data_IF_103879802392
#
_entry.id   IF_103879802392
#
_cell.length_a   1.000
_cell.length_b   1.000
_cell.length_c   1.000
_cell.angle_alpha   90.00
_cell.angle_beta   90.00
_cell.angle_gamma   90.00
#
_symmetry.space_group_name_H-M   'P 1'
#
loop_
_entity.id
_entity.type
_entity.pdbx_description
1 polymer ?
#
# COMPACT_ATOMS: atom_id res chain seq x y z
N UNK A 1 5.55 50.14 -0.01
CA UNK A 1 4.19 49.20 -0.04
C UNK A 1 4.10 48.37 -1.32
N UNK A 2 4.28 47.69 -1.86
CA UNK A 2 4.03 46.76 -2.66
C UNK A 2 4.15 45.35 -1.99
N UNK A 3 2.30 45.44 -1.98
CA UNK A 3 1.96 43.85 -1.82
C UNK A 3 2.63 42.78 -3.02
N UNK A 4 3.71 41.93 -3.19
CA UNK A 4 3.75 40.72 -3.50
C UNK A 4 2.31 39.89 -3.88
N UNK A 5 1.68 39.95 -4.72
CA UNK A 5 0.47 39.01 -4.53
C UNK A 5 1.25 37.82 -5.11
N UNK A 6 0.88 36.77 -4.31
CA UNK A 6 1.39 35.58 -4.53
C UNK A 6 0.29 34.63 -5.05
N UNK A 7 0.59 34.69 -6.54
CA UNK A 7 -0.27 33.95 -7.81
C UNK A 7 -0.71 32.24 -6.91
N UNK A 8 -2.07 32.20 -5.97
CA UNK A 8 -2.32 31.41 -5.62
C UNK A 8 -2.66 30.07 -6.41
N UNK A 9 -1.47 29.69 -7.71
CA UNK A 9 -2.32 29.01 -8.40
C UNK A 9 -1.40 27.32 -7.61
N UNK A 10 -2.49 26.51 -7.29
CA UNK A 10 -2.36 25.02 -6.83
C UNK A 10 -1.59 24.71 -8.11
N UNK A 11 -0.80 24.41 -8.16
CA UNK A 11 -0.15 23.33 -9.50
C UNK A 11 -0.55 22.33 -9.57
N UNK A 12 -0.23 21.40 -10.51
CA UNK A 12 -1.30 19.75 -10.63
C UNK A 12 -0.58 18.85 -9.56
N UNK A 13 0.72 18.41 -9.14
CA UNK A 13 0.89 17.96 -7.85
C UNK A 13 0.40 17.92 -6.95
N UNK A 14 0.22 19.65 -6.30
CA UNK A 14 -0.21 20.16 -4.94
C UNK A 14 -1.81 20.01 -4.99
N UNK A 15 -2.20 19.87 -6.22
CA UNK A 15 -4.02 19.14 -6.21
C UNK A 15 -4.28 18.04 -5.89
N UNK A 16 -3.58 17.07 -6.83
CA UNK A 16 -3.30 15.23 -6.45
C UNK A 16 -3.08 15.54 -4.90
N UNK A 17 -1.96 15.71 -4.61
CA UNK A 17 -1.74 15.26 -3.14
C UNK A 17 -2.31 15.80 -2.19
N UNK A 18 -3.37 17.05 -2.51
CA UNK A 18 -4.36 17.35 -1.98
C UNK A 18 -6.04 15.99 -1.77
N UNK A 19 -5.70 15.68 -3.42
CA UNK A 19 -7.02 14.79 -3.58
C UNK A 19 -6.82 13.61 -2.35
N UNK A 20 -5.27 13.09 -2.76
CA UNK A 20 -5.11 12.01 -1.82
C UNK A 20 -5.10 11.89 -0.68
N UNK A 21 -4.73 12.96 -0.35
CA UNK A 21 -4.57 13.33 1.45
C UNK A 21 -6.23 13.19 1.76
N UNK A 22 -6.97 14.17 1.19
CA UNK A 22 -8.28 13.53 1.50
C UNK A 22 -9.06 12.18 1.66
N UNK A 23 -8.76 11.62 0.87
CA UNK A 23 -9.06 10.13 0.48
C UNK A 23 -8.77 9.22 1.42
N UNK A 24 -7.50 9.45 1.82
CA UNK A 24 -6.93 8.53 3.22
C UNK A 24 -7.71 9.43 4.54
N UNK A 25 -7.37 10.65 4.96
CA UNK A 25 -8.48 10.61 5.79
C UNK A 25 -9.53 10.44 5.91
N UNK A 26 -10.71 10.42 4.93
CA UNK A 26 -12.24 9.92 5.11
C UNK A 26 -12.01 8.43 5.37
N UNK A 27 -11.21 7.95 4.50
CA UNK A 27 -10.91 6.26 4.62
C UNK A 27 -10.37 5.63 6.35
N UNK A 28 -10.00 6.19 6.96
CA UNK A 28 -9.47 6.59 8.18
C UNK A 28 -10.44 6.55 9.04
N UNK A 29 -11.30 7.77 8.84
CA UNK A 29 -12.60 8.56 9.17
C UNK A 29 -14.25 7.26 9.36
N UNK A 30 -13.92 6.59 8.43
CA UNK A 30 -14.96 6.15 8.02
C UNK A 30 -15.06 4.87 7.93
N UNK A 31 -14.23 3.94 8.03
CA UNK A 31 -13.90 2.90 8.75
C UNK A 31 -13.35 2.25 9.58
N UNK A 32 -13.31 1.11 10.24
CA UNK A 32 -13.05 0.71 11.79
C UNK A 32 -11.42 -0.35 11.51
N UNK A 33 -11.35 -0.46 10.51
CA UNK A 33 -9.76 -1.64 10.07
C UNK A 33 -9.01 -1.58 8.33
N UNK A 34 -9.00 0.27 8.64
CA UNK A 34 -8.08 0.43 7.24
C UNK A 34 -6.73 -0.57 7.15
N UNK A 35 -6.63 -1.35 5.65
CA UNK A 35 -5.45 -1.26 5.82
C UNK A 35 -4.69 -0.58 4.69
N UNK A 36 -3.71 -0.46 4.00
CA UNK A 36 -2.74 0.07 3.08
C UNK A 36 -1.41 -0.89 2.83
N UNK A 37 -2.09 -1.39 1.27
CA UNK A 37 -1.35 -2.12 0.71
C UNK A 37 0.09 -1.40 -0.06
N UNK A 38 1.28 -2.37 0.79
CA UNK A 38 2.55 -1.92 0.30
C UNK A 38 3.46 -2.85 0.15
N UNK A 39 3.80 -2.98 -1.34
CA UNK A 39 5.02 -3.61 -1.70
C UNK A 39 6.22 -3.08 -1.81
N UNK A 40 6.42 -2.11 -0.87
CA UNK A 40 8.17 -1.41 -1.66
C UNK A 40 8.24 -1.20 -2.74
N UNK A 41 7.08 -1.27 -3.39
CA UNK A 41 7.12 -0.39 -4.70
C UNK A 41 6.93 0.98 -5.38
N UNK A 42 7.42 1.58 -5.93
CA UNK A 42 7.48 3.06 -6.49
C UNK A 42 5.51 4.03 -6.03
N UNK A 43 4.39 2.92 -6.27
CA UNK A 43 3.53 3.72 -5.89
C UNK A 43 2.71 3.33 -4.58
N UNK A 44 3.10 2.33 -3.62
CA UNK A 44 2.86 2.20 -2.35
C UNK A 44 3.66 2.71 -1.94
N UNK A 45 5.15 3.67 -2.14
CA UNK A 45 6.00 4.29 -1.50
C UNK A 45 5.57 5.72 -1.33
N UNK A 46 4.41 6.19 -2.46
CA UNK A 46 4.47 7.69 -2.26
C UNK A 46 3.27 7.36 -1.80
N UNK A 47 2.07 6.38 -1.83
CA UNK A 47 0.77 6.39 -1.52
C UNK A 47 1.17 6.17 0.54
N UNK A 48 2.19 5.36 1.13
CA UNK A 48 2.45 5.53 2.45
C UNK A 48 3.24 6.97 2.60
N UNK A 49 4.12 7.59 1.52
CA UNK A 49 4.48 8.71 2.02
C UNK A 49 3.19 10.01 2.20
N UNK A 50 2.38 9.75 1.33
CA UNK A 50 0.75 10.66 1.56
C UNK A 50 0.31 10.62 2.93
N UNK A 51 0.14 9.33 3.07
CA UNK A 51 -0.33 8.48 4.40
C UNK A 51 0.20 9.52 5.52
N UNK A 52 1.86 9.80 5.46
CA UNK A 52 2.44 10.52 6.72
C UNK A 52 2.29 11.60 6.78
N UNK A 53 2.27 12.50 5.52
CA UNK A 53 1.54 13.85 5.28
C UNK A 53 -0.08 14.16 6.07
N UNK A 54 -0.51 13.10 5.62
CA UNK A 54 -2.51 13.18 5.60
C UNK A 54 -2.32 13.21 7.35
N UNK A 55 -1.57 12.33 7.95
CA UNK A 55 -1.53 12.01 10.24
C UNK A 55 -0.28 12.50 10.22
N UNK A 56 -0.11 13.62 9.95
CA UNK A 56 1.19 14.03 10.68
C UNK A 56 0.40 15.17 12.01
N UNK A 57 1.18 15.07 12.98
CA UNK A 57 2.31 14.52 13.62
C UNK A 57 2.63 13.24 14.34
N UNK A 58 0.89 12.64 14.25
CA UNK A 58 0.56 11.65 14.76
C UNK A 58 1.11 10.04 13.65
N UNK A 59 0.48 8.92 14.37
CA UNK A 59 1.35 7.84 13.21
C UNK A 59 -0.10 7.31 12.49
N UNK A 60 0.15 6.78 11.60
CA UNK A 60 -0.22 6.01 10.81
C UNK A 60 -1.72 5.72 11.42
N UNK A 61 -2.89 5.32 11.29
CA UNK A 61 -4.07 5.18 12.04
C UNK A 61 -4.49 3.01 11.44
N UNK A 62 -3.89 2.73 10.87
CA UNK A 62 -4.00 1.66 9.92
C UNK A 62 -2.26 1.23 10.04
N UNK A 63 -2.45 -0.01 9.96
CA UNK A 63 -1.38 -1.18 9.17
C UNK A 63 -0.96 -0.70 7.86
N UNK A 64 0.50 -1.34 7.11
CA UNK A 64 0.69 -1.54 6.20
C UNK A 64 0.40 -2.94 6.40
N UNK A 65 0.17 -3.21 5.07
CA UNK A 65 0.37 -4.70 4.02
C UNK A 65 0.61 -5.22 3.06
N UNK A 66 1.86 -6.07 3.88
CA UNK A 66 2.62 -6.77 2.26
C UNK A 66 2.57 -8.33 2.34
N UNK A 67 2.40 -8.49 0.86
CA UNK A 67 1.93 -10.06 0.51
C UNK A 67 3.20 -10.68 0.38
N UNK A 68 3.87 -11.16 0.92
CA UNK A 68 5.43 -11.94 0.46
C UNK A 68 5.24 -13.15 0.33
N UNK A 69 5.76 -12.89 -1.84
CA UNK A 69 5.70 -14.40 -2.06
C UNK A 69 6.91 -15.16 -1.95
N UNK A 70 7.67 -14.58 -0.88
CA UNK A 70 8.94 -15.37 -1.06
C UNK A 70 10.04 -15.51 -1.97
N UNK A 71 9.40 -14.72 -3.28
CA UNK A 71 10.01 -14.41 -4.74
C UNK A 71 10.68 -12.86 -4.82
N UNK A 72 10.29 -11.76 -3.69
CA UNK A 72 10.83 -10.76 -3.64
C UNK A 72 12.32 -10.43 -3.61
N UNK A 73 12.97 -9.15 -4.37
CA UNK A 73 14.49 -8.85 -3.79
C UNK A 73 14.60 -8.78 -2.65
N UNK A 74 15.80 -9.66 -2.11
CA UNK A 74 16.46 -8.92 -1.09
C UNK A 74 16.30 -7.75 -0.22
N UNK A 75 17.05 -6.81 -1.81
CA UNK A 75 16.90 -4.87 -1.59
C UNK A 75 15.65 -4.54 -1.37
N UNK A 76 14.76 -5.02 -1.51
CA UNK A 76 13.16 -4.34 -1.94
C UNK A 76 12.85 -4.82 -0.07
N UNK A 77 13.15 -5.93 0.42
CA UNK A 77 12.53 -6.39 1.73
C UNK A 77 13.39 -5.32 2.98
N UNK A 78 14.41 -4.92 2.33
CA UNK A 78 15.78 -4.22 3.62
C UNK A 78 15.20 -3.03 3.35
N UNK A 79 14.89 -2.50 2.07
CA UNK A 79 14.34 -1.07 1.74
C UNK A 79 12.70 -0.50 2.61
N UNK A 80 12.09 -1.70 2.55
CA UNK A 80 10.43 -1.80 2.98
C UNK A 80 10.50 -2.18 4.43
N UNK A 81 11.74 -2.65 4.91
CA UNK A 81 11.65 -2.91 6.63
C UNK A 81 12.43 -1.29 7.22
N UNK A 82 13.32 -0.95 6.21
CA UNK A 82 13.76 0.55 7.08
C UNK A 82 12.47 1.48 6.84
N UNK A 83 12.07 1.24 5.66
CA UNK A 83 10.89 2.57 5.77
C UNK A 83 9.65 2.76 6.20
N UNK A 84 9.10 1.30 6.74
CA UNK A 84 8.91 1.41 8.22
C UNK A 84 8.93 1.82 9.48
N UNK A 85 9.92 0.91 9.24
CA UNK A 85 10.67 1.75 10.80
C UNK A 85 10.81 3.16 11.07
N UNK A 86 11.03 4.04 9.84
CA UNK A 86 11.17 5.33 9.86
C UNK A 86 9.97 6.00 9.94
N UNK A 87 8.86 5.46 9.56
CA UNK A 87 7.44 5.80 9.36
C UNK A 87 7.02 5.51 11.11
N UNK A 88 7.62 4.64 11.40
CA UNK A 88 6.75 3.91 12.97
C UNK A 88 5.37 3.71 13.06
N UNK A 89 5.17 2.75 11.47
CA UNK A 89 4.17 2.43 11.05
C UNK A 89 4.07 0.79 11.46
N UNK A 90 3.39 0.22 12.07
CA UNK A 90 3.02 -0.85 11.93
C UNK A 90 3.08 -1.97 10.19
N UNK A 91 3.65 -3.11 9.99
CA UNK A 91 3.75 -3.90 9.03
C UNK A 91 2.80 -5.25 9.19
N UNK A 92 2.06 -5.54 8.55
CA UNK A 92 1.56 -7.05 8.60
C UNK A 92 1.80 -7.93 7.70
N UNK A 93 2.82 -8.83 7.46
CA UNK A 93 2.94 -9.59 6.21
C UNK A 93 2.59 -10.76 6.31
N UNK A 94 1.86 -11.06 5.30
CA UNK A 94 0.99 -12.21 4.71
C UNK A 94 2.22 -13.11 3.66
N UNK A 95 2.05 -14.37 3.79
CA UNK A 95 3.34 -15.26 3.21
C UNK A 95 2.52 -15.85 1.62
N UNK A 96 3.07 -16.14 0.90
CA UNK A 96 2.25 -16.91 0.11
C UNK A 96 2.89 -18.31 0.81
N UNK A 97 3.94 -18.67 1.14
CA UNK A 97 4.37 -20.22 1.58
C UNK A 97 3.37 -20.24 2.59
N UNK A 98 2.60 -19.58 3.64
CA UNK A 98 1.88 -20.60 4.65
C UNK A 98 0.53 -20.73 3.89
N UNK A 99 0.02 -20.07 2.41
CA UNK A 99 -1.08 -20.77 1.85
C UNK A 99 -0.67 -21.73 1.22
N UNK A 100 0.47 -22.34 0.67
CA UNK A 100 1.10 -23.86 0.20
C UNK A 100 1.12 -24.10 0.88
N UNK A 101 1.63 -24.34 1.82
CA UNK A 101 1.66 -25.21 3.43
C UNK A 101 0.66 -25.69 3.91
N UNK A 102 -0.64 -24.81 3.64
CA UNK A 102 -1.86 -24.91 4.26
C UNK A 102 -2.90 -25.25 3.14
N UNK A 103 -2.33 -26.12 1.96
CA UNK A 103 -2.44 -26.21 0.77
C UNK A 103 -3.86 -25.88 0.12
N UNK A 104 -4.21 -24.45 -0.04
CA UNK A 104 -5.07 -23.44 -0.23
C UNK A 104 -4.43 -22.94 -1.67
N UNK A 105 -3.26 -23.09 -1.86
CA UNK A 105 -2.82 -22.83 -3.08
C UNK A 105 -1.58 -23.79 -3.78
N UNK A 106 -1.87 -23.82 -5.46
CA UNK A 106 -0.76 -24.98 -5.44
C UNK A 106 0.62 -24.24 -6.36
N UNK A 107 1.68 -24.54 -6.00
CA UNK A 107 2.97 -23.94 -6.74
C UNK A 107 3.19 -24.46 -7.92
N UNK A 108 3.00 -23.24 -9.07
CA UNK A 108 3.44 -23.53 -10.32
C UNK A 108 4.24 -24.10 -10.81
N UNK A 109 5.05 -25.20 -11.78
CA UNK A 109 5.79 -25.70 -12.27
C UNK A 109 6.02 -25.11 -13.83
N UNK A 110 7.66 -25.12 -13.67
CA UNK A 110 8.48 -25.27 -14.97
C UNK A 110 9.25 -23.93 -15.18
N UNK A 111 9.81 -23.65 -15.98
CA UNK A 111 10.90 -22.83 -15.77
C UNK A 111 10.33 -21.41 -15.78
N UNK A 112 8.88 -20.98 -15.53
CA UNK A 112 8.62 -19.68 -15.27
C UNK A 112 7.67 -19.59 -14.20
N UNK A 113 7.54 -20.46 -13.49
CA UNK A 113 6.84 -20.38 -12.55
C UNK A 113 6.72 -18.89 -11.65
N UNK A 114 5.60 -19.22 -11.51
CA UNK A 114 5.44 -17.14 -11.02
C UNK A 114 4.43 -17.40 -10.01
N UNK A 115 4.77 -17.02 -8.71
CA UNK A 115 3.80 -17.11 -7.31
C UNK A 115 2.99 -15.76 -7.77
N UNK A 116 2.57 -15.50 -8.59
CA UNK A 116 2.12 -13.53 -9.01
C UNK A 116 0.14 -14.07 -8.60
N UNK A 117 -0.05 -14.92 -9.08
CA UNK A 117 -1.19 -15.63 -9.38
C UNK A 117 -2.05 -16.09 -7.85
N UNK A 118 -1.15 -16.90 -7.23
CA UNK A 118 -1.29 -17.02 -5.76
C UNK A 118 -1.15 -16.35 -4.76
N UNK A 119 -0.56 -14.86 -4.92
CA UNK A 119 -1.44 -13.66 -4.05
C UNK A 119 -2.50 -13.44 -3.83
N UNK A 120 -3.32 -13.20 -5.12
CA UNK A 120 -4.69 -13.21 -4.34
C UNK A 120 -5.41 -14.00 -3.18
N UNK A 121 -5.23 -15.07 -3.83
CA UNK A 121 -6.24 -16.44 -2.25
C UNK A 121 -5.36 -15.33 -0.85
N UNK A 122 -3.81 -15.11 -0.93
CA UNK A 122 -3.18 -14.73 0.26
C UNK A 122 -3.50 -13.42 0.87
N UNK A 123 -3.51 -12.93 0.08
CA UNK A 123 -4.45 -11.25 -0.05
C UNK A 123 -5.53 -11.32 0.83
N UNK A 124 -6.86 -11.86 -0.17
CA UNK A 124 -7.96 -12.36 0.57
C UNK A 124 -8.00 -13.14 2.15
N UNK A 125 -7.13 -13.79 2.25
CA UNK A 125 -7.06 -14.37 3.68
C UNK A 125 -6.39 -13.69 4.70
N UNK A 126 -5.34 -12.61 4.21
CA UNK A 126 -4.74 -11.73 5.25
C UNK A 126 -6.01 -10.77 5.17
N UNK A 127 -6.85 -10.23 5.06
CA UNK A 127 -8.14 -9.43 4.71
C UNK A 127 -9.05 -9.97 5.50
N UNK A 128 -9.72 -11.36 5.76
CA UNK A 128 -10.12 -12.01 6.11
C UNK A 128 -9.71 -12.12 7.77
N UNK A 129 -8.30 -12.54 7.57
CA UNK A 129 -8.02 -13.37 9.24
C UNK A 129 -7.97 -11.46 10.26
N UNK A 130 -7.42 -10.75 9.76
CA UNK A 130 -7.45 -9.51 10.23
C UNK A 130 -8.31 -8.12 10.31
N UNK A 131 -9.50 -8.84 9.73
CA UNK A 131 -11.24 -8.16 9.32
C UNK A 131 -10.69 -6.75 9.29
N UNK A 132 -10.17 -6.37 7.77
CA UNK A 132 -9.91 -5.03 7.59
C UNK A 132 -11.01 -5.32 6.68
N UNK A 133 -11.66 -4.08 6.40
CA UNK A 133 -12.97 -3.41 6.11
C UNK A 133 -12.82 -2.06 4.91
N UNK A 134 -11.62 -1.71 4.89
CA UNK A 134 -11.08 -1.17 3.36
C UNK A 134 -9.78 -1.09 3.29
N UNK A 135 -9.54 -1.54 1.80
CA UNK A 135 -8.06 -1.66 1.87
C UNK A 135 -7.74 -0.64 0.85
N UNK A 136 -6.51 0.05 1.12
CA UNK A 136 -6.34 1.27 0.33
C UNK A 136 -5.08 0.49 -0.92
N UNK A 137 -5.34 0.73 -2.41
CA UNK A 137 -3.73 0.30 -3.08
C UNK A 137 -3.92 0.99 -4.05
N UNK A 138 -2.14 0.65 -4.00
CA UNK A 138 -1.69 1.47 -5.63
C UNK A 138 -2.34 1.63 -6.49
N UNK A 139 -3.49 0.82 -7.49
CA UNK A 139 -3.63 0.67 -8.64
C UNK A 139 -3.87 2.10 -9.23
N UNK A 140 -3.20 2.58 -10.39
CA UNK A 140 -3.71 3.73 -11.28
C UNK A 140 -4.29 3.34 -12.37
N UNK A 141 -5.55 4.51 -12.70
CA UNK A 141 -6.25 4.16 -13.99
C UNK A 141 -5.06 4.34 -15.12
N UNK A 142 -4.11 4.74 -15.23
CA UNK A 142 -3.14 4.84 -16.29
C UNK A 142 -2.11 3.83 -17.05
N UNK A 143 -2.25 2.67 -15.75
CA UNK A 143 -1.36 1.46 -15.80
C UNK A 143 -2.03 0.33 -16.98
N UNK A 144 -3.22 0.39 -16.79
CA UNK A 144 -3.81 -1.00 -18.23
C UNK A 144 -5.23 -0.42 -18.25
N UNK A 145 -5.32 -0.50 -19.15
CA UNK A 145 -7.01 0.10 -20.35
C UNK A 145 -8.36 -0.88 -19.33
N UNK A 146 -8.31 -1.30 -18.30
CA UNK A 146 -9.29 -2.10 -17.54
C UNK A 146 -9.47 -1.23 -16.33
N UNK A 147 -8.45 -0.26 -15.98
CA UNK A 147 -8.64 0.17 -14.66
C UNK A 147 -8.79 2.37 -15.53
N UNK A 148 -9.15 2.02 -16.54
CA UNK A 148 -9.72 3.44 -17.07
C UNK A 148 -10.94 3.96 -17.14
#
# INVERSE_FOLDING_TARGET
MDEERTSYQVNHLAQLESEAIFILRETAAQFERPALLFSGGKDSIVMAHLARKAFHPARLPFPLLHVDTGHNFQETLDYRDQYVADLRAELVVAYVQDSIDQGRVQEEKGPFASRNALQTVTLLDAIEANKYDACLGGGRRDEEKARA
#
